data_IF_664125042616
#
_entry.id   IF_664125042616
#
_cell.length_a   1.000
_cell.length_b   1.000
_cell.length_c   1.000
_cell.angle_alpha   90.00
_cell.angle_beta   90.00
_cell.angle_gamma   90.00
#
_symmetry.space_group_name_H-M   'P 1'
#
loop_
_entity.id
_entity.type
_entity.pdbx_description
1 polymer ?
#
# COMPACT_ATOMS: atom_id res chain seq x y z
N UNK A 1 -20.49 -15.44 25.40
CA UNK A 1 -20.05 -14.63 24.39
C UNK A 1 -21.27 -14.36 23.04
N UNK A 2 -21.77 -13.81 22.39
CA UNK A 2 -22.55 -14.42 21.24
C UNK A 2 -21.83 -14.49 19.79
N UNK A 3 -21.31 -15.14 19.11
CA UNK A 3 -20.96 -15.21 17.82
C UNK A 3 -21.34 -14.10 16.73
N UNK A 4 -23.14 -13.83 17.10
CA UNK A 4 -23.81 -13.05 16.27
C UNK A 4 -22.79 -11.33 16.63
N UNK A 5 -22.29 -10.81 18.04
CA UNK A 5 -21.66 -9.65 17.80
C UNK A 5 -20.40 -9.98 17.05
N UNK A 6 -19.54 -10.89 17.12
CA UNK A 6 -18.67 -10.60 16.52
C UNK A 6 -18.57 -10.44 15.72
N UNK A 7 -19.27 -10.82 14.32
CA UNK A 7 -20.14 -10.71 13.34
C UNK A 7 -20.31 -9.15 12.98
N UNK A 8 -21.24 -8.87 13.72
CA UNK A 8 -22.03 -7.31 13.59
C UNK A 8 -20.62 -6.16 13.87
N UNK A 9 -19.33 -6.63 14.93
CA UNK A 9 -18.48 -5.43 15.06
C UNK A 9 -17.51 -5.60 14.19
N UNK A 10 -17.15 -6.78 13.18
CA UNK A 10 -16.18 -6.80 11.98
C UNK A 10 -17.40 -6.61 10.95
N UNK A 11 -18.23 -5.91 10.86
CA UNK A 11 -19.37 -5.81 9.66
C UNK A 11 -18.84 -4.23 9.82
N UNK A 12 -19.08 -3.68 11.45
CA UNK A 12 -19.34 -2.41 11.07
C UNK A 12 -17.77 -1.67 11.05
N UNK A 13 -16.65 -2.51 11.41
CA UNK A 13 -14.87 -2.29 11.30
C UNK A 13 -14.79 -1.91 9.57
N UNK A 14 -15.27 -3.15 9.09
CA UNK A 14 -14.97 -3.14 7.49
C UNK A 14 -16.09 -2.23 6.81
N UNK A 15 -17.13 -1.74 7.31
CA UNK A 15 -18.35 -0.69 6.97
C UNK A 15 -16.96 0.64 7.05
N UNK A 16 -16.65 1.40 7.81
CA UNK A 16 -15.57 1.98 8.09
C UNK A 16 -14.41 2.11 6.82
N UNK A 17 -13.64 1.31 7.04
CA UNK A 17 -12.77 0.85 6.15
C UNK A 17 -13.32 0.64 4.77
N UNK A 18 -14.26 0.25 4.74
CA UNK A 18 -14.45 0.18 3.00
C UNK A 18 -15.57 1.39 2.44
N UNK A 19 -15.50 2.43 3.60
CA UNK A 19 -15.99 3.30 2.99
C UNK A 19 -15.57 4.44 2.37
N UNK A 20 -13.80 4.22 2.35
CA UNK A 20 -12.76 4.90 1.65
C UNK A 20 -13.58 4.62 -0.32
N UNK A 21 -13.83 4.02 -0.57
CA UNK A 21 -13.95 3.85 -1.86
C UNK A 21 -15.12 4.58 -2.32
N UNK A 22 -15.85 5.56 -1.45
CA UNK A 22 -16.87 6.11 -2.07
C UNK A 22 -16.15 7.25 -2.60
N UNK A 23 -15.05 8.03 -1.62
CA UNK A 23 -14.01 8.90 -1.73
C UNK A 23 -13.60 8.46 -2.75
N UNK A 24 -13.83 9.35 -3.86
CA UNK A 24 -12.47 8.93 -5.50
C UNK A 24 -11.14 9.69 -5.13
N UNK A 25 -10.07 9.12 -4.02
CA UNK A 25 -9.65 9.86 -3.60
C UNK A 25 -7.87 9.03 -4.70
N UNK A 26 -7.65 10.45 -5.85
CA UNK A 26 -6.50 9.91 -6.92
C UNK A 26 -5.04 9.75 -6.03
N UNK A 27 -4.95 10.16 -4.79
CA UNK A 27 -3.01 10.33 -4.26
C UNK A 27 -3.24 9.07 -3.18
N UNK A 28 -2.29 8.29 -3.87
CA UNK A 28 -2.02 6.65 -2.76
C UNK A 28 -1.57 7.11 -1.35
N UNK A 29 -0.86 8.68 -1.13
CA UNK A 29 -0.23 8.42 0.10
C UNK A 29 -1.72 9.04 0.92
N UNK A 30 -2.89 9.95 0.82
CA UNK A 30 -4.29 9.99 1.15
C UNK A 30 -5.26 9.28 1.21
N UNK A 31 -5.07 8.29 0.35
CA UNK A 31 -5.90 7.01 0.41
C UNK A 31 -5.56 6.11 1.75
N UNK A 32 -3.94 6.26 1.69
CA UNK A 32 -3.76 5.09 2.96
C UNK A 32 -3.86 5.96 4.59
N UNK A 33 -3.62 7.45 4.19
CA UNK A 33 -3.73 7.90 4.99
C UNK A 33 -5.16 8.07 6.17
N UNK A 34 -6.25 8.35 5.24
CA UNK A 34 -7.87 8.40 5.17
C UNK A 34 -8.20 7.43 5.23
N UNK A 35 -8.00 5.90 4.87
CA UNK A 35 -8.07 4.65 5.35
C UNK A 35 -7.86 4.08 6.81
N UNK A 36 -6.55 4.47 7.18
CA UNK A 36 -5.98 4.49 8.65
C UNK A 36 -6.82 5.24 9.32
N UNK A 37 -6.69 6.32 9.17
CA UNK A 37 -7.77 7.25 10.07
C UNK A 37 -9.76 6.76 10.08
N UNK A 38 -9.72 6.41 9.15
CA UNK A 38 -11.38 5.77 9.16
C UNK A 38 -11.67 4.48 9.85
N UNK A 39 -10.24 3.64 9.78
CA UNK A 39 -9.94 2.49 10.76
C UNK A 39 -9.83 2.55 11.66
N UNK A 40 -9.32 3.97 12.19
CA UNK A 40 -9.18 4.38 14.15
C UNK A 40 -10.65 4.63 14.41
N UNK A 41 -11.23 5.82 13.57
CA UNK A 41 -12.87 6.06 13.78
C UNK A 41 -13.51 4.79 14.04
N UNK A 42 -13.37 3.60 13.08
CA UNK A 42 -14.68 2.49 13.17
C UNK A 42 -14.09 1.51 14.42
N UNK A 43 -12.77 1.23 14.87
CA UNK A 43 -12.15 0.42 15.94
C UNK A 43 -12.98 1.49 17.21
N UNK A 44 -12.48 2.95 17.48
CA UNK A 44 -13.34 2.94 18.47
C UNK A 44 -15.04 4.04 18.41
N UNK A 45 -15.25 3.66 17.24
CA UNK A 45 -16.80 3.52 17.08
C UNK A 45 -17.43 2.10 17.56
N UNK A 46 -16.86 0.83 17.32
CA UNK A 46 -16.83 -0.37 17.49
C UNK A 46 -16.35 -0.53 19.30
N UNK A 47 -15.39 0.06 19.89
CA UNK A 47 -14.92 0.19 21.38
C UNK A 47 -16.06 0.92 21.98
N UNK A 48 -16.69 1.48 21.86
CA UNK A 48 -17.63 2.45 22.32
C UNK A 48 -19.33 1.81 22.15
N UNK A 49 -19.61 1.12 21.08
CA UNK A 49 -20.77 0.27 20.87
C UNK A 49 -21.25 -0.38 21.74
N UNK A 50 -19.73 -1.59 21.98
CA UNK A 50 -19.13 -2.98 22.92
C UNK A 50 -19.33 -2.30 24.32
N UNK A 51 -18.98 -1.05 24.60
CA UNK A 51 -18.75 -0.65 25.65
C UNK A 51 -17.31 -1.24 26.29
N UNK A 52 -16.17 -1.37 25.38
CA UNK A 52 -15.18 -1.79 25.72
C UNK A 52 -13.86 -0.84 26.23
N UNK A 53 -13.28 -0.35 27.36
CA UNK A 53 -11.88 -0.14 27.73
C UNK A 53 -10.76 -0.65 27.21
N UNK A 54 -10.11 -0.25 26.57
CA UNK A 54 -8.45 -0.67 26.24
C UNK A 54 -7.76 -0.67 27.22
N UNK A 55 -7.15 -1.31 27.93
CA UNK A 55 -5.74 -1.19 28.69
C UNK A 55 -4.45 -1.50 28.13
N UNK A 56 -3.42 -0.60 28.21
CA UNK A 56 -2.31 -0.33 28.27
C UNK A 56 -1.24 -0.61 29.07
N UNK A 57 -1.26 -0.95 30.18
CA UNK A 57 -0.46 -1.50 31.67
C UNK A 57 0.52 -2.28 30.46
N UNK A 58 1.59 -2.10 30.88
CA UNK A 58 3.26 -1.81 29.80
C UNK A 58 3.46 -3.43 29.95
N UNK A 59 3.78 -4.58 29.34
CA UNK A 59 3.65 -5.94 29.29
C UNK A 59 4.79 -6.30 27.91
N UNK A 60 5.18 -7.57 28.16
CA UNK A 60 6.53 -7.64 27.10
C UNK A 60 5.90 -9.33 27.02
N UNK A 61 5.05 -9.62 27.33
CA UNK A 61 4.21 -11.43 27.07
C UNK A 61 4.36 -11.26 25.66
N UNK A 62 4.84 -12.71 25.36
CA UNK A 62 5.84 -13.19 23.93
C UNK A 62 7.06 -12.19 23.19
N UNK A 63 7.66 -11.39 24.18
CA UNK A 63 8.54 -10.47 23.46
C UNK A 63 9.55 -11.31 22.71
N UNK A 64 10.03 -12.75 23.20
CA UNK A 64 11.27 -13.57 22.75
C UNK A 64 10.31 -14.35 21.51
N UNK A 65 9.13 -14.82 21.40
CA UNK A 65 8.65 -14.99 20.09
C UNK A 65 8.35 -13.93 19.01
N UNK A 66 8.22 -13.32 19.47
CA UNK A 66 7.76 -11.60 18.38
C UNK A 66 9.28 -11.07 17.78
N UNK A 67 10.03 -11.41 18.86
CA UNK A 67 11.42 -11.02 18.02
C UNK A 67 12.29 -12.47 17.28
N UNK A 68 12.04 -13.55 17.99
CA UNK A 68 12.40 -14.80 16.70
C UNK A 68 11.70 -14.49 15.30
N UNK A 69 10.42 -14.08 15.54
CA UNK A 69 9.79 -13.82 13.76
C UNK A 69 10.00 -13.20 13.29
N UNK A 70 10.02 -11.77 14.14
CA UNK A 70 10.72 -10.47 13.39
C UNK A 70 12.14 -11.07 12.51
N UNK A 71 13.13 -11.73 13.14
CA UNK A 71 14.32 -11.95 13.01
C UNK A 71 14.21 -12.47 11.87
N UNK A 72 12.73 -13.69 11.65
CA UNK A 72 12.85 -14.67 10.40
C UNK A 72 12.44 -13.55 9.34
N UNK A 73 11.48 -12.96 9.43
CA UNK A 73 11.24 -11.84 8.71
C UNK A 73 12.56 -11.53 7.82
N UNK A 74 13.17 -10.27 8.88
CA UNK A 74 14.41 -9.40 8.07
C UNK A 74 15.01 -10.36 6.92
N UNK A 75 15.32 -11.63 7.76
CA UNK A 75 16.65 -12.46 6.68
C UNK A 75 15.72 -13.01 5.32
N UNK A 76 15.09 -13.60 6.08
CA UNK A 76 13.90 -14.40 4.72
C UNK A 76 13.28 -14.13 4.29
N UNK A 77 12.32 -12.92 4.43
CA UNK A 77 11.13 -12.24 3.60
C UNK A 77 11.57 -10.94 3.44
N UNK A 78 12.54 -10.54 3.49
CA UNK A 78 13.21 -9.39 3.07
C UNK A 78 12.89 -8.82 1.50
N UNK A 79 13.18 -10.10 0.42
CA UNK A 79 12.79 -10.23 -0.83
C UNK A 79 11.39 -10.11 -1.46
N UNK A 80 10.25 -9.63 -0.77
CA UNK A 80 9.06 -9.01 -1.65
C UNK A 80 9.26 -7.73 -2.19
N UNK A 81 8.54 -7.95 -3.26
CA UNK A 81 8.89 -7.00 -4.08
C UNK A 81 7.31 -5.77 -3.66
N UNK A 82 7.68 -4.95 -2.52
CA UNK A 82 6.67 -3.98 -2.41
C UNK A 82 7.55 -3.06 -2.66
N UNK A 83 6.89 -2.14 -4.08
CA UNK A 83 7.46 -0.71 -4.23
C UNK A 83 6.79 0.51 -4.05
N UNK A 84 7.39 1.49 -3.26
CA UNK A 84 6.34 2.83 -3.35
C UNK A 84 6.91 3.56 -4.22
N UNK A 85 5.81 4.63 -5.22
CA UNK A 85 5.89 5.80 -5.48
C UNK A 85 6.97 6.31 -5.43
N UNK A 86 7.94 7.03 -6.32
CA UNK A 86 9.26 7.87 -5.93
C UNK A 86 8.61 9.41 -5.22
N UNK A 87 7.34 9.71 -6.01
CA UNK A 87 7.17 11.19 -5.32
C UNK A 87 5.94 11.34 -4.08
N UNK A 88 6.00 10.25 -3.29
CA UNK A 88 5.15 10.31 -2.84
C UNK A 88 6.16 10.52 -1.15
N UNK A 89 4.80 11.45 -0.31
CA UNK A 89 4.95 12.07 1.10
C UNK A 89 5.69 10.72 2.02
N UNK A 90 6.54 10.80 2.34
CA UNK A 90 7.40 9.60 2.82
C UNK A 90 6.52 9.28 4.30
N UNK A 91 6.57 10.53 5.33
CA UNK A 91 6.46 10.85 6.37
C UNK A 91 4.59 10.02 6.96
N UNK A 92 4.08 11.21 6.15
CA UNK A 92 2.09 10.47 5.67
C UNK A 92 2.23 9.28 5.92
N UNK A 93 2.62 8.39 4.98
CA UNK A 93 2.76 6.45 4.95
C UNK A 93 3.44 6.30 6.15
N UNK A 94 4.39 6.38 6.10
CA UNK A 94 4.95 5.91 7.60
C UNK A 94 4.41 5.86 8.91
N UNK A 95 3.76 7.33 9.35
CA UNK A 95 2.81 7.46 10.03
C UNK A 95 1.79 6.42 10.19
N UNK A 96 0.88 6.56 8.63
CA UNK A 96 -0.16 5.56 8.69
C UNK A 96 -0.03 4.37 8.37
N UNK A 97 1.45 3.22 8.19
CA UNK A 97 1.31 2.19 7.98
C UNK A 97 2.41 1.96 9.64
N UNK A 98 2.92 2.71 9.95
CA UNK A 98 3.52 2.03 11.13
C UNK A 98 2.66 2.68 12.27
N UNK A 99 1.87 3.08 11.78
CA UNK A 99 1.19 3.49 13.36
C UNK A 99 0.07 3.78 13.73
N UNK A 100 -0.35 4.62 12.48
CA UNK A 100 -2.29 4.88 12.70
C UNK A 100 -2.85 3.10 12.42
N UNK A 101 -2.51 2.64 11.00
CA UNK A 101 -3.05 1.44 10.72
C UNK A 101 -3.00 0.23 12.38
N UNK A 102 -2.05 -0.50 12.20
CA UNK A 102 -1.14 -1.02 13.26
C UNK A 102 -2.27 -0.70 14.59
N UNK A 103 -2.02 0.76 14.86
CA UNK A 103 -2.90 0.80 16.38
C UNK A 103 -4.57 0.62 16.15
N UNK A 104 -5.09 1.58 15.25
CA UNK A 104 -6.54 1.15 15.21
C UNK A 104 -6.79 -0.63 14.48
N UNK A 105 -6.19 -1.36 14.27
CA UNK A 105 -5.69 -2.68 13.95
C UNK A 105 -5.84 -3.03 14.73
N UNK A 106 -5.08 -3.10 15.81
CA UNK A 106 -5.28 -4.23 17.47
C UNK A 106 -6.13 -3.19 18.66
N UNK A 107 -7.04 -1.70 18.30
CA UNK A 107 -7.70 -1.99 18.86
C UNK A 107 -8.84 -2.46 18.37
N UNK A 108 -9.50 -2.58 17.40
CA UNK A 108 -10.29 -3.43 16.86
C UNK A 108 -10.37 -5.13 17.05
N UNK A 109 -9.49 -5.31 16.75
CA UNK A 109 -9.40 -7.12 16.34
C UNK A 109 -8.54 -7.84 17.88
N UNK A 110 -7.74 -6.99 18.58
CA UNK A 110 -7.30 -7.38 20.02
C UNK A 110 -7.68 -6.77 21.58
N UNK A 111 -8.65 -5.45 21.17
CA UNK A 111 -9.56 -5.10 21.70
C UNK A 111 -11.16 -5.80 21.91
N UNK A 112 -11.50 -5.28 21.02
CA UNK A 112 -12.87 -5.70 20.73
C UNK A 112 -13.77 -7.38 20.31
N UNK A 113 -12.65 -7.54 19.25
CA UNK A 113 -13.02 -8.65 18.42
C UNK A 113 -12.32 -9.99 19.28
N UNK A 114 -11.56 -9.61 19.52
CA UNK A 114 -10.75 -11.11 20.59
C UNK A 114 -11.80 -10.93 21.79
N UNK A 115 -12.17 -10.27 22.58
CA UNK A 115 -13.43 -9.80 23.79
C UNK A 115 -14.57 -10.75 22.86
N UNK A 116 -15.16 -10.43 22.41
CA UNK A 116 -16.78 -10.87 21.68
C UNK A 116 -16.47 -12.23 21.53
N UNK A 117 -14.88 -12.69 20.83
CA UNK A 117 -14.80 -13.84 20.39
C UNK A 117 -14.82 -15.21 21.75
N UNK A 118 -14.64 -14.76 22.88
CA UNK A 118 -14.22 -15.64 23.98
C UNK A 118 -13.02 -15.26 24.36
N UNK A 119 -11.70 -15.07 23.82
CA UNK A 119 -10.17 -14.68 23.98
C UNK A 119 -9.90 -15.95 22.88
N UNK A 120 -10.96 -16.60 21.73
CA UNK A 120 -10.46 -17.26 20.65
C UNK A 120 -9.38 -16.83 20.12
N UNK A 121 -8.12 -17.12 20.67
CA UNK A 121 -6.96 -16.45 19.64
C UNK A 121 -7.01 -17.19 18.52
N UNK A 122 -7.39 -18.38 18.23
CA UNK A 122 -6.86 -19.23 16.74
C UNK A 122 -7.97 -18.29 15.90
N UNK A 123 -9.71 -18.10 16.18
CA UNK A 123 -10.01 -17.52 15.39
C UNK A 123 -9.66 -16.18 14.79
N UNK A 124 -9.34 -15.75 16.53
CA UNK A 124 -8.97 -13.43 15.55
C UNK A 124 -7.31 -13.52 14.88
N UNK A 125 -6.88 -14.75 15.11
CA UNK A 125 -5.62 -14.60 13.87
C UNK A 125 -6.29 -15.01 12.66
N UNK A 126 -6.76 -16.15 12.25
CA UNK A 126 -7.29 -16.60 11.12
C UNK A 126 -8.15 -15.37 10.78
N UNK A 127 -9.11 -14.87 11.23
CA UNK A 127 -9.65 -13.66 10.49
C UNK A 127 -9.16 -12.10 10.50
N UNK A 128 -7.66 -12.39 10.93
CA UNK A 128 -6.92 -10.91 10.61
C UNK A 128 -6.02 -11.51 9.66
N UNK A 129 -5.57 -12.34 9.33
CA UNK A 129 -5.15 -12.93 8.29
C UNK A 129 -5.68 -13.13 6.91
N UNK A 130 -6.85 -13.53 6.79
CA UNK A 130 -7.81 -13.71 5.65
C UNK A 130 -8.32 -12.63 5.38
N UNK A 131 -8.43 -10.89 6.19
CA UNK A 131 -8.49 -9.73 5.72
C UNK A 131 -7.43 -9.15 5.49
N UNK A 132 -6.36 -9.54 5.57
CA UNK A 132 -4.74 -9.56 4.57
C UNK A 132 -4.91 -9.52 3.22
N UNK A 133 -5.71 -10.58 2.86
CA UNK A 133 -6.08 -10.98 1.70
C UNK A 133 -6.55 -10.18 0.97
N UNK A 134 -7.38 -8.98 0.95
CA UNK A 134 -7.78 -8.36 0.54
C UNK A 134 -6.61 -7.48 -0.19
N UNK A 135 -5.51 -7.02 0.83
CA UNK A 135 -4.48 -6.35 -0.40
C UNK A 135 -4.01 -7.12 -1.27
N UNK A 136 -4.31 -8.14 -1.52
CA UNK A 136 -4.00 -9.16 -2.67
C UNK A 136 -5.11 -8.79 -3.73
N UNK A 137 -6.40 -8.64 -3.41
CA UNK A 137 -7.47 -8.76 -4.63
C UNK A 137 -7.12 -7.13 -4.96
N UNK A 138 -7.15 -6.45 -4.00
CA UNK A 138 -6.95 -4.67 -4.52
C UNK A 138 -5.42 -4.57 -5.21
N UNK A 139 -4.82 -5.53 -5.32
CA UNK A 139 -3.47 -5.77 -5.80
C UNK A 139 -2.33 -4.36 -5.23
N UNK A 140 -2.61 -4.33 -4.00
CA UNK A 140 -1.40 -3.73 -3.38
C UNK A 140 -0.68 -4.92 -2.92
N UNK A 141 -0.32 -5.84 -2.77
CA UNK A 141 0.43 -7.15 -2.84
C UNK A 141 0.43 -8.53 -3.74
N UNK A 142 1.53 -8.57 -3.87
CA UNK A 142 1.25 -10.32 -3.85
C UNK A 142 1.22 -11.32 -3.65
N UNK A 143 0.44 -12.40 -4.18
CA UNK A 143 -0.16 -13.32 -2.92
C UNK A 143 1.38 -13.87 -2.90
N UNK A 144 1.53 -14.50 -1.46
CA UNK A 144 2.49 -16.02 -1.19
C UNK A 144 1.96 -16.23 0.13
N UNK A 145 1.59 -17.56 0.20
CA UNK A 145 1.37 -18.50 0.65
C UNK A 145 2.42 -18.45 2.39
N UNK A 146 3.66 -18.44 1.97
CA UNK A 146 4.76 -17.96 3.73
C UNK A 146 4.03 -16.50 3.87
N UNK A 147 3.72 -15.65 3.22
CA UNK A 147 3.67 -14.27 3.81
C UNK A 147 2.14 -14.67 4.68
N UNK A 148 1.29 -15.24 4.16
CA UNK A 148 -0.10 -15.82 4.75
C UNK A 148 0.14 -16.85 5.86
N UNK A 149 0.84 -17.84 6.26
CA UNK A 149 1.39 -18.09 7.24
C UNK A 149 2.29 -17.32 8.54
N UNK A 150 3.17 -16.35 7.43
CA UNK A 150 3.76 -15.29 8.32
C UNK A 150 2.96 -14.70 9.50
N UNK A 151 1.55 -13.81 8.40
CA UNK A 151 0.33 -13.35 8.80
C UNK A 151 -0.29 -13.92 9.80
N UNK A 152 -0.62 -15.23 9.88
CA UNK A 152 -1.09 -16.16 10.70
C UNK A 152 -0.43 -16.05 11.95
N UNK A 153 0.73 -16.46 12.26
CA UNK A 153 1.71 -16.62 13.13
C UNK A 153 1.93 -15.41 14.19
N UNK A 154 2.20 -14.29 13.35
CA UNK A 154 2.74 -13.19 13.86
C UNK A 154 1.35 -12.77 14.72
N UNK A 155 0.00 -13.02 14.03
CA UNK A 155 -1.25 -12.63 14.88
C UNK A 155 -1.71 -13.28 16.02
N UNK A 156 -1.41 -14.64 16.03
CA UNK A 156 -1.58 -15.75 17.42
C UNK A 156 -0.59 -15.08 18.24
N UNK A 157 0.62 -14.77 18.08
CA UNK A 157 1.29 -13.76 19.20
C UNK A 157 0.99 -12.36 19.79
N UNK A 158 -0.05 -12.08 18.85
CA UNK A 158 -0.41 -11.00 19.46
C UNK A 158 -1.94 -10.71 19.96
N UNK A 159 -3.10 -11.76 19.60
CA UNK A 159 -3.67 -12.20 20.12
C UNK A 159 -3.94 -12.91 21.24
N UNK A 160 -2.50 -13.73 21.67
CA UNK A 160 -2.09 -14.45 22.96
C UNK A 160 -1.95 -13.57 23.81
N UNK A 161 -0.72 -12.48 23.71
CA UNK A 161 -0.08 -11.56 24.38
C UNK A 161 -0.83 -10.81 24.74
N UNK A 162 -2.23 -10.80 23.93
CA UNK A 162 -3.37 -9.41 24.61
C UNK A 162 -4.28 -10.25 25.75
N UNK A 163 -4.69 -11.68 24.94
CA UNK A 163 -5.50 -12.29 25.96
C UNK A 163 -5.15 -12.58 27.43
N UNK A 164 -3.45 -13.06 27.19
CA UNK A 164 -2.67 -13.05 28.67
C UNK A 164 -2.31 -11.72 29.62
N UNK A 165 -2.15 -10.85 28.88
CA UNK A 165 -1.32 -9.68 29.81
C UNK A 165 -2.73 -8.79 30.11
N UNK A 166 -3.82 -8.94 29.91
CA UNK A 166 -4.84 -7.80 29.38
C UNK A 166 -4.56 -6.78 28.65
N UNK A 167 -3.83 -6.25 28.28
CA UNK A 167 -3.50 -4.94 27.81
C UNK A 167 -2.97 -4.90 26.19
N UNK A 168 -3.60 -4.13 25.52
CA UNK A 168 -2.80 -3.74 23.86
C UNK A 168 -1.54 -3.20 23.78
N UNK A 169 -1.16 -3.08 24.66
CA UNK A 169 0.19 -2.64 24.67
C UNK A 169 1.24 -3.40 24.15
N UNK A 170 1.32 -5.50 24.36
CA UNK A 170 2.57 -5.79 23.63
C UNK A 170 1.81 -5.81 22.22
N UNK A 171 0.34 -5.98 22.09
CA UNK A 171 0.28 -6.26 20.02
C UNK A 171 0.43 -4.93 19.64
N UNK A 172 -0.22 -3.46 20.05
CA UNK A 172 0.44 -2.36 19.20
C UNK A 172 2.53 -2.32 19.57
N UNK A 173 2.89 -2.58 20.49
CA UNK A 173 4.34 -2.73 20.18
C UNK A 173 4.73 -3.34 19.09
N UNK A 174 4.95 -4.32 19.35
CA UNK A 174 4.77 -5.13 18.29
C UNK A 174 4.41 -5.40 16.97
N UNK A 175 3.31 -5.31 16.47
CA UNK A 175 2.58 -4.81 15.09
C UNK A 175 3.01 -3.60 15.09
N UNK A 176 3.71 -2.36 15.34
CA UNK A 176 4.20 -1.00 14.99
C UNK A 176 5.79 -1.82 14.86
N UNK A 177 6.93 -2.05 15.34
CA UNK A 177 7.65 -2.54 15.76
C UNK A 177 7.75 -3.39 13.75
N UNK A 178 7.07 -4.39 14.15
CA UNK A 178 6.88 -5.13 12.51
C UNK A 178 6.96 -4.26 11.48
N UNK A 179 5.82 -3.14 11.60
CA UNK A 179 5.90 -2.40 10.27
C UNK A 179 6.91 -1.47 9.79
N UNK A 180 7.33 -0.93 11.15
CA UNK A 180 8.63 0.07 10.95
C UNK A 180 9.72 -0.45 10.21
N UNK A 181 9.66 -2.00 10.30
CA UNK A 181 11.02 -2.78 10.11
C UNK A 181 10.70 -2.95 8.44
N UNK A 182 9.42 -3.32 8.17
CA UNK A 182 8.81 -3.72 6.86
C UNK A 182 9.35 -2.51 6.35
N UNK A 183 8.78 -1.16 6.60
CA UNK A 183 9.14 0.21 6.46
C UNK A 183 10.33 0.28 5.54
N UNK A 184 11.05 0.56 6.72
CA UNK A 184 12.59 0.64 6.58
C UNK A 184 13.47 -0.61 5.17
N UNK A 185 13.24 -1.25 5.39
CA UNK A 185 13.53 -2.54 4.05
C UNK A 185 12.95 -2.02 3.06
N UNK A 186 11.82 -2.03 2.31
CA UNK A 186 11.08 -1.03 1.61
C UNK A 186 12.20 0.18 1.12
N UNK A 187 12.03 1.15 2.37
CA UNK A 187 12.73 2.34 1.98
C UNK A 187 14.19 2.14 1.15
N UNK A 188 15.10 1.33 2.09
CA UNK A 188 16.11 0.84 1.73
C UNK A 188 16.45 0.60 0.49
N UNK A 189 15.93 -0.86 0.26
CA UNK A 189 16.10 -1.22 -1.40
C UNK A 189 15.36 -0.61 -2.49
N UNK A 190 14.41 0.17 -2.56
CA UNK A 190 14.13 1.27 -3.54
C UNK A 190 15.43 2.24 -4.42
N UNK A 191 16.39 2.85 -2.62
CA UNK A 191 17.19 3.59 -2.80
C UNK A 191 18.73 3.13 -3.43
N UNK A 192 18.80 1.36 -3.67
CA UNK A 192 19.68 0.89 -4.19
C UNK A 192 19.35 0.47 -5.57
N UNK A 193 18.56 0.28 -5.95
CA UNK A 193 18.18 -0.16 -7.21
C UNK A 193 17.97 1.06 -8.00
N UNK A 194 17.87 2.49 -7.47
CA UNK A 194 18.02 3.67 -8.14
C UNK A 194 19.17 3.96 -7.83
N UNK A 195 20.34 3.80 -7.37
CA UNK A 195 21.51 4.14 -7.43
C UNK A 195 22.31 3.22 -8.11
N UNK A 196 21.86 1.75 -8.53
CA UNK A 196 22.34 0.86 -9.48
C UNK A 196 22.01 1.21 -11.26
N UNK A 197 20.82 2.01 -11.22
CA UNK A 197 20.55 2.27 -12.34
C UNK A 197 20.93 3.57 -13.09
N UNK A 198 21.25 5.04 -11.89
CA UNK A 198 22.04 5.78 -11.89
C UNK A 198 23.58 5.54 -12.50
N UNK A 199 24.36 4.71 -11.64
CA UNK A 199 25.55 4.25 -11.69
C UNK A 199 25.63 3.50 -13.10
N UNK A 200 24.64 3.00 -14.11
CA UNK A 200 24.35 2.02 -15.14
C UNK A 200 24.95 3.03 -16.14
N UNK A 201 23.40 4.55 -16.38
CA UNK A 201 23.78 5.44 -16.89
C UNK A 201 24.87 6.16 -17.26
N UNK A 202 25.47 6.19 -16.00
CA UNK A 202 26.46 7.22 -15.87
C UNK A 202 28.10 6.68 -16.76
N UNK A 203 28.13 4.86 -16.55
CA UNK A 203 28.84 4.04 -17.08
C UNK A 203 28.60 3.74 -18.69
N UNK A 204 27.06 3.67 -19.08
CA UNK A 204 27.16 4.06 -20.57
C UNK A 204 27.33 5.24 -21.26
N UNK A 205 27.29 6.50 -20.87
CA UNK A 205 27.42 7.55 -21.22
C UNK A 205 28.99 7.89 -20.84
N UNK A 206 30.08 7.40 -20.08
CA UNK A 206 31.45 7.25 -20.03
C UNK A 206 31.87 6.36 -21.27
N UNK A 207 31.59 5.47 -21.33
CA UNK A 207 31.91 4.48 -22.45
C UNK A 207 31.94 4.72 -23.98
N UNK A 208 31.20 5.73 -24.34
CA UNK A 208 30.91 6.38 -25.59
C UNK A 208 32.66 7.11 -26.18
N UNK A 209 33.42 6.67 -26.33
CA UNK A 209 34.50 7.26 -27.23
C UNK A 209 34.44 6.70 -28.72
N UNK A 210 33.36 6.75 -29.36
CA UNK A 210 33.50 6.66 -30.85
C UNK A 210 32.16 6.88 -31.64
N UNK A 211 32.16 8.17 -31.67
CA UNK A 211 31.74 9.17 -32.60
C UNK A 211 32.69 9.73 -33.65
N UNK A 212 33.61 8.97 -34.05
CA UNK A 212 34.67 9.78 -34.87
C UNK A 212 34.18 9.83 -35.63
N UNK A 213 33.82 11.30 -36.15
CA UNK A 213 33.32 11.55 -37.50
C UNK A 213 34.43 11.44 -38.69
N UNK A 214 34.70 10.72 -39.42
CA UNK A 214 35.55 10.54 -40.49
C UNK A 214 34.35 11.56 -41.63
N UNK A 215 34.84 12.79 -42.30
CA UNK A 215 34.47 13.40 -43.29
C UNK A 215 34.81 13.22 -44.88
N UNK A 216 33.77 12.94 -45.88
CA UNK A 216 34.18 12.96 -47.15
C UNK A 216 33.44 11.16 -47.41
N UNK A 217 32.08 11.09 -48.47
CA UNK A 217 32.29 10.69 -50.20
C UNK A 217 31.27 10.67 -50.50
N UNK A 218 31.13 11.61 -52.11
CA UNK A 218 29.93 11.65 -52.55
C UNK A 218 29.98 10.39 -53.39
N UNK A 219 28.93 10.58 -54.51
CA UNK A 219 28.04 10.14 -55.49
C UNK A 219 27.20 8.93 -54.97
N UNK A 220 26.13 8.24 -55.83
CA UNK A 220 25.61 8.98 -56.84
C UNK A 220 23.97 8.29 -57.45
N UNK A 221 23.81 9.37 -57.54
CA UNK A 221 21.99 9.42 -58.83
C UNK A 221 21.83 8.05 -59.35
N UNK A 222 20.61 6.80 -59.37
CA UNK A 222 20.47 6.42 -60.60
C UNK A 222 19.15 5.74 -60.38
N UNK A 223 18.02 6.80 -61.23
CA UNK A 223 16.74 5.92 -61.80
C UNK A 223 15.66 4.71 -61.21
N UNK A 224 14.63 5.64 -61.34
CA UNK A 224 13.73 5.03 -62.23
C UNK A 224 12.53 3.66 -61.50
N UNK A 225 11.38 4.11 -60.98
CA UNK A 225 9.92 4.21 -62.00
C UNK A 225 9.72 2.16 -61.52
N UNK A 226 8.71 2.25 -61.35
CA UNK A 226 7.26 1.63 -61.63
C UNK A 226 6.36 1.68 -61.09
N UNK A 227 4.83 1.99 -61.60
CA UNK A 227 3.78 2.01 -61.42
C UNK A 227 2.84 1.97 -60.44
N UNK A 228 2.14 2.89 -60.22
CA UNK A 228 0.78 2.79 -60.67
C UNK A 228 -0.08 2.39 -59.75
N UNK A 229 -1.46 3.75 -59.34
CA UNK A 229 -2.28 4.53 -60.20
C UNK A 229 -3.56 4.45 -59.43
N UNK A 230 -4.24 5.47 -59.66
CA UNK A 230 -6.17 5.85 -59.70
C UNK A 230 -6.55 6.21 -58.16
N UNK A 231 -7.16 6.93 -57.88
CA UNK A 231 -8.13 8.21 -58.08
C UNK A 231 -8.29 8.68 -56.80
N UNK A 232 -8.36 10.35 -56.46
CA UNK A 232 -8.69 11.00 -57.87
C UNK A 232 -10.27 11.31 -57.47
N UNK A 233 -10.58 12.40 -56.57
CA UNK A 233 -11.55 13.74 -56.19
C UNK A 233 -11.70 13.74 -54.86
N UNK A 234 -11.85 14.97 -54.67
CA UNK A 234 -12.51 16.72 -54.95
C UNK A 234 -13.73 16.90 -54.07
N UNK A 235 -13.69 18.01 -53.79
CA UNK A 235 -12.98 19.07 -53.49
C UNK A 235 -12.94 20.01 -52.45
N UNK A 236 -12.26 20.53 -52.39
CA UNK A 236 -12.26 22.11 -51.48
C UNK A 236 -13.24 23.20 -51.41
N UNK A 237 -13.81 23.56 -50.19
CA UNK A 237 -13.95 25.18 -50.51
C UNK A 237 -14.36 25.85 -48.83
N UNK A 238 -13.26 26.77 -48.86
CA UNK A 238 -13.33 27.80 -47.88
C UNK A 238 -14.41 28.69 -47.74
N UNK A 239 -15.23 29.14 -46.93
CA UNK A 239 -15.27 30.63 -46.69
C UNK A 239 -15.65 31.34 -45.46
N UNK A 240 -15.35 32.24 -44.46
CA UNK A 240 -15.63 33.79 -44.24
C UNK A 240 -17.25 33.71 -44.10
N UNK A 241 -16.97 34.19 -42.73
CA UNK A 241 -17.84 36.01 -42.46
C UNK A 241 -18.04 35.67 -41.06
N UNK A 242 -17.97 36.17 -39.75
CA UNK A 242 -17.54 37.71 -39.86
C UNK A 242 -18.86 38.23 -39.35
N UNK A 243 -18.87 39.03 -37.76
CA UNK A 243 -19.84 39.89 -36.92
C UNK A 243 -20.44 39.04 -35.59
N UNK A 244 -20.06 39.66 -34.32
CA UNK A 244 -19.90 40.93 -34.32
C UNK A 244 -20.63 41.86 -33.83
N UNK A 245 -20.96 42.18 -32.52
CA UNK A 245 -21.59 43.08 -31.79
C UNK A 245 -22.00 42.97 -30.15
N UNK A 246 -21.28 43.73 -29.34
CA UNK A 246 -21.96 43.92 -27.66
C UNK A 246 -22.93 44.68 -27.46
N UNK A 247 -23.46 44.70 -26.59
CA UNK A 247 -24.17 45.70 -25.44
C UNK A 247 -24.39 45.11 -24.12
N UNK A 248 -23.79 45.78 -22.99
CA UNK A 248 -23.96 45.44 -21.79
C UNK A 248 -25.62 46.66 -21.70
N UNK A 249 -26.44 46.30 -20.73
CA UNK A 249 -26.90 47.37 -20.00
C UNK A 249 -27.05 46.47 -18.38
N UNK A 250 -26.46 47.40 -17.73
CA UNK A 250 -26.41 47.66 -16.13
C UNK A 250 -26.40 49.44 -16.48
#
# INVERSE_FOLDING_TARGET
>A
MSVLYSIIALALYLAFMFSINLFRIRRFEKAIFYQSLLGLAGAVTVCVAFRYVPSFRVSFVDLHWFLILLFVNVFFLGGSEVRFPPFMNRFIVMVSVVFLSPFSEELFFRGVFLKLNGNDIWTNALVFSFLHLFNVIVGFERFSFANLVYRFVVALIFAHSAAVSGSLFPAVLYHTTNNLVAFILMTRRGRNVHNVRGNRRIREEHTDPTSGSIPGEERKESDLEERAGRNGDGGEDQKDSSGGRSDSQS
#
